data_IF_275923827453
#
_entry.id   IF_275923827453
#
_cell.length_a   1.000
_cell.length_b   1.000
_cell.length_c   1.000
_cell.angle_alpha   90.00
_cell.angle_beta   90.00
_cell.angle_gamma   90.00
#
_symmetry.space_group_name_H-M   'P 1'
#
loop_
_entity.id
_entity.type
_entity.pdbx_description
1 polymer ?
#
# COMPACT_ATOMS: atom_id res chain seq x y z
N UNK A 1 -31.82 -2.40 32.32
CA UNK A 1 -31.08 -3.13 32.78
C UNK A 1 -31.50 -4.19 31.31
N UNK A 2 -32.68 -4.61 30.66
CA UNK A 2 -32.59 -5.44 29.55
C UNK A 2 -31.93 -4.66 28.15
N UNK A 3 -32.36 -3.42 27.93
CA UNK A 3 -31.65 -2.69 27.19
C UNK A 3 -30.08 -2.68 26.95
N UNK A 4 -29.67 -2.69 28.25
CA UNK A 4 -27.85 -2.70 28.14
C UNK A 4 -27.53 -3.61 27.89
N UNK A 5 -27.94 -4.87 28.27
CA UNK A 5 -27.47 -5.72 28.13
C UNK A 5 -27.72 -6.66 26.75
N UNK A 6 -29.09 -6.38 26.03
CA UNK A 6 -28.87 -6.16 24.69
C UNK A 6 -27.91 -5.19 23.81
N UNK A 7 -27.74 -3.91 24.14
CA UNK A 7 -26.86 -3.35 23.13
C UNK A 7 -25.51 -3.77 23.62
N UNK A 8 -25.37 -4.56 24.33
CA UNK A 8 -23.85 -4.88 24.93
C UNK A 8 -23.08 -6.65 23.28
N UNK A 9 -24.19 -6.87 23.45
CA UNK A 9 -24.53 -8.23 22.68
C UNK A 9 -24.50 -7.97 21.59
N UNK A 10 -25.12 -6.56 21.07
CA UNK A 10 -25.26 -5.99 19.54
C UNK A 10 -23.84 -5.29 19.29
N UNK A 11 -23.54 -4.89 20.11
CA UNK A 11 -21.72 -3.93 20.00
C UNK A 11 -20.89 -5.11 19.58
N UNK A 12 -20.81 -6.20 20.47
CA UNK A 12 -19.49 -7.44 20.54
C UNK A 12 -20.05 -8.36 18.97
N UNK A 13 -21.32 -8.41 18.64
CA UNK A 13 -21.66 -9.36 17.24
C UNK A 13 -21.05 -8.20 16.07
N UNK A 14 -20.87 -7.09 16.09
CA UNK A 14 -20.48 -6.05 15.50
C UNK A 14 -18.85 -6.29 15.45
N UNK A 15 -18.17 -5.55 16.17
CA UNK A 15 -16.89 -6.09 16.42
C UNK A 15 -16.32 -7.29 15.61
N UNK A 16 -17.00 -8.50 15.85
CA UNK A 16 -16.66 -9.60 15.29
C UNK A 16 -17.07 -9.76 13.97
N UNK A 17 -18.14 -9.46 13.13
CA UNK A 17 -17.82 -9.22 11.78
C UNK A 17 -17.03 -7.88 11.11
N UNK A 18 -16.18 -6.94 12.01
CA UNK A 18 -15.06 -6.00 11.79
C UNK A 18 -13.98 -6.92 11.41
N UNK A 19 -13.69 -7.92 12.76
CA UNK A 19 -12.60 -8.56 13.29
C UNK A 19 -12.68 -9.98 11.77
N UNK A 20 -13.71 -10.78 11.31
CA UNK A 20 -13.40 -11.56 10.38
C UNK A 20 -13.38 -10.59 8.83
N UNK A 21 -13.96 -9.65 8.68
CA UNK A 21 -13.34 -8.63 7.46
C UNK A 21 -12.30 -8.29 7.24
N UNK A 22 -11.48 -8.14 8.73
CA UNK A 22 -10.31 -7.60 8.57
C UNK A 22 -8.78 -8.79 8.23
N UNK A 23 -9.53 -9.84 9.30
CA UNK A 23 -8.52 -10.90 8.80
C UNK A 23 -8.43 -11.61 7.29
N UNK A 24 -10.29 -11.98 6.83
CA UNK A 24 -9.73 -12.26 5.35
C UNK A 24 -9.13 -11.07 4.28
N UNK A 25 -9.34 -9.42 4.72
CA UNK A 25 -8.64 -8.93 3.98
C UNK A 25 -7.46 -8.96 3.90
N UNK A 26 -6.41 -9.32 5.62
CA UNK A 26 -5.14 -9.60 5.45
C UNK A 26 -4.42 -11.10 4.78
N UNK A 27 -5.95 -12.01 4.93
CA UNK A 27 -5.36 -13.63 3.81
C UNK A 27 -5.16 -13.15 2.13
N UNK A 28 -6.36 -12.23 2.49
CA UNK A 28 -5.80 -12.09 0.12
C UNK A 28 -4.93 -10.97 0.25
N UNK A 29 -4.77 -9.99 0.71
CA UNK A 29 -3.57 -9.43 0.63
C UNK A 29 -2.15 -9.77 0.61
N UNK A 30 -2.04 -10.92 1.50
CA UNK A 30 -0.93 -11.74 1.76
C UNK A 30 -1.28 -12.68 0.74
N UNK A 31 -1.89 -13.31 -0.40
CA UNK A 31 -1.35 -14.30 -1.16
C UNK A 31 -1.43 -13.70 -2.57
N UNK A 32 -2.07 -12.52 -2.83
CA UNK A 32 -1.78 -11.25 -3.84
C UNK A 32 -0.17 -11.01 -3.80
N UNK A 33 0.14 -10.53 -2.16
CA UNK A 33 1.66 -10.33 -2.30
C UNK A 33 2.44 -11.48 -2.50
N UNK A 34 2.41 -12.62 -2.20
CA UNK A 34 2.99 -14.13 -2.89
C UNK A 34 2.15 -14.35 -3.91
N UNK A 35 1.57 -14.05 -4.87
CA UNK A 35 1.64 -13.87 -6.29
C UNK A 35 2.08 -13.03 -6.69
N UNK A 36 2.27 -12.27 -6.66
CA UNK A 36 3.65 -10.62 -6.83
C UNK A 36 5.01 -11.31 -6.73
N UNK A 37 5.39 -12.14 -6.20
CA UNK A 37 7.12 -13.05 -6.29
C UNK A 37 6.93 -13.75 -7.59
N UNK A 38 5.68 -14.39 -8.35
CA UNK A 38 5.61 -15.81 -8.89
C UNK A 38 5.04 -14.92 -10.16
N UNK A 39 4.69 -14.01 -10.18
CA UNK A 39 4.38 -13.30 -11.65
C UNK A 39 5.08 -11.99 -12.08
N UNK A 40 5.62 -12.74 -13.89
CA UNK A 40 5.89 -11.53 -14.65
C UNK A 40 5.58 -10.19 -14.71
N UNK A 41 4.49 -9.83 -14.33
CA UNK A 41 3.70 -8.35 -14.34
C UNK A 41 3.48 -8.03 -13.19
N UNK A 42 4.36 -8.02 -12.01
CA UNK A 42 3.78 -7.57 -10.45
C UNK A 42 3.08 -6.16 -10.44
N UNK A 43 3.12 -5.23 -11.07
CA UNK A 43 2.57 -3.91 -11.23
C UNK A 43 0.94 -4.30 -10.75
N UNK A 44 -0.03 -4.45 -11.58
CA UNK A 44 -1.34 -4.32 -11.36
C UNK A 44 -1.51 -5.12 -9.48
N UNK A 45 -0.79 -6.40 -9.30
CA UNK A 45 -0.84 -6.76 -8.23
C UNK A 45 -0.44 -5.95 -6.62
N UNK A 46 0.59 -5.72 -7.09
CA UNK A 46 0.79 -4.70 -6.24
C UNK A 46 0.48 -3.54 -5.58
N UNK A 47 -0.55 -3.08 -6.33
CA UNK A 47 -1.70 -1.78 -6.65
C UNK A 47 -2.24 -2.74 -5.43
N UNK A 48 -2.89 -3.74 -6.04
CA UNK A 48 -3.93 -4.19 -5.64
C UNK A 48 -3.68 -4.82 -3.80
N UNK A 49 -2.74 -5.37 -3.56
CA UNK A 49 -2.53 -5.59 -2.70
C UNK A 49 -1.94 -4.71 -1.74
N UNK A 50 -1.34 -3.62 -2.20
CA UNK A 50 -1.43 -1.94 -0.97
C UNK A 50 -2.66 -1.89 -0.48
N UNK A 51 -3.71 -1.97 -1.56
CA UNK A 51 -5.16 -1.06 -1.47
C UNK A 51 -5.85 -2.45 -0.15
N UNK A 52 -5.69 -3.69 -0.41
CA UNK A 52 -5.94 -4.73 0.38
C UNK A 52 -5.54 -4.26 2.34
N UNK A 53 -4.02 -3.86 2.10
CA UNK A 53 -3.74 -4.05 3.58
C UNK A 53 -3.95 -2.62 4.18
N UNK A 54 -4.61 -1.65 2.90
CA UNK A 54 -4.95 -0.04 4.08
C UNK A 54 -6.59 -0.79 4.12
N UNK A 55 -7.03 -1.37 3.31
CA UNK A 55 -8.82 -1.45 3.97
C UNK A 55 -8.50 -2.27 5.25
N UNK A 56 -7.75 -3.38 5.35
CA UNK A 56 -7.63 -4.44 6.39
C UNK A 56 -7.25 -3.72 7.72
N UNK A 57 -6.07 -2.60 7.67
CA UNK A 57 -5.75 -1.79 8.58
C UNK A 57 -6.78 -0.93 9.30
N UNK A 58 -7.98 -0.24 7.93
CA UNK A 58 -9.27 0.37 8.52
C UNK A 58 -10.02 -0.57 9.21
N UNK A 59 -10.06 -1.86 8.96
CA UNK A 59 -10.98 -2.58 9.32
C UNK A 59 -10.71 -3.22 11.02
N UNK A 60 -9.69 -3.70 10.87
CA UNK A 60 -8.88 -3.65 12.31
C UNK A 60 -8.70 -2.71 13.11
N UNK A 61 -8.44 -1.11 12.68
CA UNK A 61 -8.69 0.13 13.27
C UNK A 61 -9.70 0.09 14.33
N UNK A 62 -10.71 0.11 13.03
CA UNK A 62 -12.25 0.17 13.56
C UNK A 62 -12.89 -1.28 14.93
N UNK A 63 -12.41 -2.23 14.36
CA UNK A 63 -12.78 -3.54 15.02
C UNK A 63 -11.96 -3.10 17.09
N UNK A 64 -10.52 -2.49 16.67
CA UNK A 64 -10.22 -1.94 17.85
C UNK A 64 -10.96 -1.19 18.57
N UNK A 65 -11.39 -0.20 18.22
CA UNK A 65 -11.91 1.16 18.54
C UNK A 65 -13.53 0.16 19.09
N UNK A 66 -14.13 -0.38 18.49
CA UNK A 66 -15.65 -1.03 18.64
C UNK A 66 -15.40 -1.86 19.63
N UNK A 67 -14.40 -2.52 19.63
CA UNK A 67 -13.92 -3.98 21.33
C UNK A 67 -13.61 -2.55 22.47
N UNK A 68 -13.08 -1.89 22.48
CA UNK A 68 -12.66 -0.78 23.25
C UNK A 68 -13.98 -0.18 23.79
N UNK A 69 -14.85 0.60 22.87
CA UNK A 69 -16.12 0.78 23.59
C UNK A 69 -16.98 0.05 24.56
N UNK A 70 -17.43 -1.71 23.76
CA UNK A 70 -17.95 -2.78 24.50
C UNK A 70 -17.41 -2.67 25.57
N UNK A 71 -16.14 -2.96 26.09
CA UNK A 71 -15.46 -2.89 27.28
C UNK A 71 -15.44 -2.22 28.18
N UNK A 72 -15.35 -0.70 27.75
CA UNK A 72 -15.64 0.09 28.65
C UNK A 72 -16.80 0.73 29.13
N UNK A 73 -18.16 -0.23 28.26
CA UNK A 73 -19.17 -0.29 29.14
C UNK A 73 -19.33 -1.04 30.09
N UNK A 74 -18.83 -1.93 29.83
CA UNK A 74 -18.85 -3.64 30.48
C UNK A 74 -18.30 -2.95 31.89
N UNK A 75 -17.05 -2.76 31.82
CA UNK A 75 -15.91 -2.54 33.12
C UNK A 75 -16.52 -1.32 33.93
N UNK A 76 -16.88 0.09 33.03
CA UNK A 76 -18.00 0.93 33.59
C UNK A 76 -19.17 0.53 34.65
N UNK A 77 -19.62 -0.09 33.79
CA UNK A 77 -21.52 -0.59 34.68
C UNK A 77 -20.51 -1.18 36.05
N UNK A 78 -19.60 -2.16 35.59
CA UNK A 78 -19.32 -2.44 37.36
C UNK A 78 -18.78 -1.93 38.53
N UNK A 79 -18.17 -0.88 37.68
CA UNK A 79 -17.52 0.02 38.68
C UNK A 79 -18.42 1.08 39.50
N UNK A 80 -19.53 1.10 38.44
CA UNK A 80 -20.68 2.05 39.22
C UNK A 80 -21.76 1.66 40.57
N UNK A 81 -21.88 0.02 40.31
CA UNK A 81 -22.31 -0.85 40.88
C UNK A 81 -22.43 -1.29 42.28
N UNK A 82 -20.90 -1.07 42.14
CA UNK A 82 -20.01 -1.90 43.48
C UNK A 82 -19.96 -1.13 44.54
N UNK A 83 -19.61 0.14 44.65
CA UNK A 83 -19.03 0.66 46.00
C UNK A 83 -19.81 2.52 45.86
N UNK A 84 -20.03 2.60 46.49
CA UNK A 84 -19.65 3.86 47.35
C UNK A 84 -18.94 3.54 48.63
N UNK A 85 -17.55 4.27 48.58
CA UNK A 85 -16.62 3.90 49.39
C UNK A 85 -15.55 2.82 48.80
N UNK A 86 -14.39 3.29 48.49
CA UNK A 86 -13.40 3.02 48.81
C UNK A 86 -12.64 3.07 47.50
N UNK A 87 -10.95 3.71 47.49
CA UNK A 87 -10.08 3.78 46.88
C UNK A 87 -10.01 3.38 45.59
N UNK A 88 -9.11 3.84 44.23
CA UNK A 88 -9.86 3.18 43.04
C UNK A 88 -8.52 1.73 42.73
N UNK A 89 -8.94 0.60 42.94
CA UNK A 89 -7.92 -0.39 42.80
C UNK A 89 -8.63 -1.26 42.40
N UNK A 90 -9.02 -1.59 41.12
CA UNK A 90 -9.21 -2.44 40.04
C UNK A 90 -8.21 -2.52 38.85
N UNK A 91 -7.08 -2.80 38.93
CA UNK A 91 -5.96 -3.23 37.58
C UNK A 91 -7.11 -4.30 36.59
N UNK A 92 -7.09 -3.78 35.15
CA UNK A 92 -7.81 -4.57 34.39
C UNK A 92 -6.71 -4.90 33.43
N UNK A 93 -6.09 -6.34 33.94
CA UNK A 93 -5.09 -6.61 33.19
C UNK A 93 -6.14 -7.28 31.53
N UNK A 94 -5.94 -6.63 30.46
CA UNK A 94 -6.24 -7.10 29.16
C UNK A 94 -5.26 -8.36 28.71
N UNK A 95 -6.39 -9.59 28.32
CA UNK A 95 -5.43 -10.29 28.02
C UNK A 95 -4.71 -10.68 26.61
N UNK A 96 -3.57 -11.64 26.71
CA UNK A 96 -3.05 -11.55 25.38
C UNK A 96 -3.26 -11.81 24.11
N UNK A 97 -4.72 -12.20 24.31
CA UNK A 97 -4.99 -11.49 22.68
C UNK A 97 -5.77 -10.57 22.27
N UNK A 98 -5.48 -9.62 23.21
CA UNK A 98 -5.91 -7.71 23.02
C UNK A 98 -4.54 -7.30 22.72
N UNK A 99 -3.14 -8.01 23.11
CA UNK A 99 -1.99 -7.81 22.52
C UNK A 99 -1.66 -7.95 21.52
N UNK A 100 -2.03 -9.40 21.12
CA UNK A 100 -1.80 -10.24 19.66
C UNK A 100 -2.53 -9.12 18.38
N UNK A 101 -3.91 -9.02 19.03
CA UNK A 101 -4.19 -8.46 17.73
C UNK A 101 -3.99 -6.71 17.49
N UNK A 102 -3.20 -5.85 18.38
CA UNK A 102 -2.80 -4.55 18.41
C UNK A 102 -1.53 -4.86 17.84
N UNK A 103 -0.61 -5.99 17.64
CA UNK A 103 0.71 -6.80 17.48
C UNK A 103 0.13 -6.78 15.51
N UNK A 104 -1.33 -7.28 15.77
CA UNK A 104 -1.33 -8.14 14.22
C UNK A 104 -1.41 -6.53 13.09
N UNK A 105 -2.65 -5.77 14.10
CA UNK A 105 -2.69 -4.54 13.39
C UNK A 105 -1.36 -3.61 12.87
N UNK A 106 -0.31 -3.24 13.51
CA UNK A 106 1.35 -2.57 13.45
C UNK A 106 1.76 -3.27 12.16
N UNK A 107 1.94 -5.14 12.43
CA UNK A 107 2.18 -5.77 11.43
C UNK A 107 1.64 -5.37 10.16
N UNK A 108 0.26 -5.22 9.97
CA UNK A 108 -0.54 -4.88 8.53
C UNK A 108 -0.07 -4.12 8.34
N UNK A 109 0.05 -2.50 9.11
CA UNK A 109 0.29 -1.06 8.49
C UNK A 109 2.07 -1.33 8.08
N UNK A 110 2.78 -2.45 8.45
CA UNK A 110 4.11 -2.40 7.99
C UNK A 110 4.62 -3.03 6.83
N UNK A 111 3.38 -4.07 6.58
CA UNK A 111 3.36 -4.94 5.68
C UNK A 111 2.74 -3.41 4.49
N UNK A 112 2.12 -3.07 4.66
CA UNK A 112 1.26 -2.33 3.63
C UNK A 112 2.20 -0.98 3.02
N UNK A 113 3.26 -0.55 4.32
CA UNK A 113 4.40 0.59 3.91
C UNK A 113 5.25 0.48 3.10
N UNK A 114 5.58 -1.38 3.07
CA UNK A 114 6.52 -2.15 2.22
C UNK A 114 5.93 -2.72 1.34
N UNK A 115 5.44 -2.77 1.26
CA UNK A 115 4.01 -2.93 -0.56
C UNK A 115 4.19 -1.46 -1.13
N UNK A 116 3.77 -0.85 -0.58
CA UNK A 116 4.34 0.57 -1.13
C UNK A 116 5.08 1.38 -1.23
N UNK A 117 6.59 0.80 -0.46
CA UNK A 117 7.82 1.16 -0.53
C UNK A 117 8.44 0.34 -2.25
N UNK A 118 7.77 -0.79 -2.33
CA UNK A 118 8.42 -1.76 -3.47
C UNK A 118 7.39 -1.78 -4.31
N UNK A 119 6.40 -1.02 -4.39
CA UNK A 119 5.55 -0.32 -5.23
C UNK A 119 6.18 1.40 -6.22
N UNK A 120 6.39 1.76 -4.74
CA UNK A 120 7.39 3.18 -5.72
C UNK A 120 8.83 2.71 -6.55
N UNK A 121 9.94 1.81 -5.82
CA UNK A 121 10.93 1.41 -6.02
C UNK A 121 10.37 0.60 -7.33
N UNK A 122 9.39 -0.04 -7.77
CA UNK A 122 9.44 -0.41 -8.94
C UNK A 122 8.78 0.61 -10.40
N UNK A 123 7.97 1.89 -9.51
CA UNK A 123 7.80 2.87 -10.52
C UNK A 123 8.84 3.27 -10.87
N UNK A 124 10.04 3.65 -9.96
CA UNK A 124 11.37 4.31 -10.38
C UNK A 124 11.96 3.63 -11.62
N UNK A 125 12.44 2.63 -11.29
CA UNK A 125 12.73 1.81 -12.17
C UNK A 125 12.53 2.03 -13.61
N UNK A 126 10.69 2.19 -13.55
CA UNK A 126 10.29 2.06 -14.85
C UNK A 126 10.37 3.69 -15.58
N UNK A 127 10.04 4.26 -14.84
CA UNK A 127 10.21 6.02 -14.95
C UNK A 127 11.39 6.44 -15.51
N UNK A 128 12.55 5.69 -14.85
CA UNK A 128 14.22 6.01 -15.25
C UNK A 128 14.34 5.04 -17.03
N UNK A 129 13.78 3.99 -16.79
CA UNK A 129 13.94 3.67 -18.26
C UNK A 129 13.04 4.13 -19.15
N UNK A 130 11.76 4.46 -19.12
CA UNK A 130 10.74 5.42 -20.20
C UNK A 130 11.85 6.67 -20.64
N UNK A 131 12.80 7.41 -19.50
CA UNK A 131 13.43 8.56 -19.72
C UNK A 131 14.71 8.11 -20.60
N UNK A 132 14.83 7.08 -20.17
CA UNK A 132 16.35 6.55 -21.01
C UNK A 132 16.41 6.05 -22.40
N UNK A 133 14.91 5.37 -22.77
CA UNK A 133 14.70 5.25 -24.33
C UNK A 133 14.68 6.39 -24.60
N UNK A 134 13.55 7.22 -24.10
CA UNK A 134 13.43 8.65 -25.02
C UNK A 134 14.97 9.71 -25.36
N UNK A 135 15.54 9.77 -24.84
CA UNK A 135 16.85 10.48 -24.72
C UNK A 135 17.89 9.78 -25.77
N UNK A 136 17.65 8.36 -25.48
CA UNK A 136 18.58 7.80 -26.55
C UNK A 136 17.65 7.62 -27.96
N UNK A 137 16.65 8.15 -27.90
CA UNK A 137 15.83 8.29 -29.32
C UNK A 137 15.84 9.43 -29.58
N UNK A 138 16.15 10.42 -28.97
CA UNK A 138 16.56 11.97 -29.38
C UNK A 138 17.90 11.87 -29.75
N UNK A 139 18.40 11.33 -29.48
CA UNK A 139 20.18 11.50 -29.32
C UNK A 139 20.44 10.89 -30.81
N UNK A 140 19.62 9.51 -31.39
CA UNK A 140 19.22 8.78 -32.69
C UNK A 140 19.20 9.71 -33.82
N UNK A 141 18.05 10.67 -33.52
CA UNK A 141 17.87 11.93 -34.51
C UNK A 141 18.33 12.46 -34.86
N UNK A 142 19.10 13.30 -33.84
CA UNK A 142 19.99 13.84 -34.21
C UNK A 142 21.39 13.90 -35.01
N UNK A 143 21.70 12.19 -34.97
CA UNK A 143 22.38 11.56 -35.33
C UNK A 143 22.68 11.13 -36.64
N UNK A 144 21.34 11.01 -36.81
CA UNK A 144 20.42 10.57 -38.12
C UNK A 144 19.95 12.03 -39.22
N UNK A 145 19.83 13.13 -38.82
CA UNK A 145 20.13 14.14 -39.29
C UNK A 145 21.20 14.81 -39.51
N UNK A 146 21.85 14.91 -38.93
CA UNK A 146 23.59 15.34 -39.05
C UNK A 146 24.71 13.75 -40.30
N UNK A 147 24.29 12.99 -40.41
CA UNK A 147 24.59 12.12 -41.51
C UNK A 147 24.13 12.32 -42.92
N UNK A 148 22.79 12.41 -42.87
CA UNK A 148 21.90 13.28 -43.46
C UNK A 148 22.33 14.39 -43.93
N UNK A 149 22.64 15.74 -43.33
CA UNK A 149 23.32 16.53 -43.87
C UNK A 149 25.02 16.61 -44.47
N UNK A 150 25.66 15.61 -43.35
CA UNK A 150 27.10 15.35 -43.71
C UNK A 150 26.82 14.36 -45.72
N UNK A 151 26.44 13.87 -45.45
CA UNK A 151 26.45 13.31 -46.84
C UNK A 151 25.85 14.44 -48.06
N UNK A 152 24.74 15.06 -47.95
CA UNK A 152 24.43 16.02 -48.80
C UNK A 152 25.63 16.86 -49.07
N UNK A 153 26.42 17.78 -47.86
CA UNK A 153 27.29 18.62 -47.90
C UNK A 153 28.57 17.43 -48.73
N UNK A 154 28.81 16.94 -48.79
CA UNK A 154 30.01 16.33 -49.55
C UNK A 154 29.28 16.05 -51.13
N UNK A 155 28.68 15.24 -51.44
CA UNK A 155 27.85 15.37 -52.33
C UNK A 155 27.66 16.42 -53.36
N UNK A 156 27.38 17.72 -52.44
CA UNK A 156 27.58 19.23 -53.41
C UNK A 156 28.97 19.77 -53.42
N UNK A 157 29.63 19.61 -52.16
CA UNK A 157 31.09 20.02 -52.65
C UNK A 157 31.71 19.20 -53.81
N UNK A 158 31.84 17.83 -54.04
CA UNK A 158 32.41 17.10 -54.94
C UNK A 158 31.99 17.32 -56.46
N UNK A 159 30.30 17.85 -56.44
CA UNK A 159 30.05 18.29 -57.81
C UNK A 159 30.29 20.29 -58.00
N UNK A 160 30.64 20.69 -57.18
CA UNK A 160 31.17 21.98 -57.41
C UNK A 160 32.62 21.86 -58.26
N UNK A 161 33.17 20.74 -57.41
CA UNK A 161 34.81 20.67 -57.96
C UNK A 161 34.70 20.49 -58.89
N UNK A 162 34.03 19.05 -59.14
CA UNK A 162 33.74 18.76 -60.90
C UNK A 162 33.30 19.59 -61.67
N UNK A 163 32.31 20.76 -61.27
CA UNK A 163 32.23 21.87 -62.33
C UNK A 163 33.36 22.85 -63.14
N UNK A 164 35.04 22.76 -61.95
CA UNK A 164 35.35 23.51 -61.98
C UNK A 164 36.84 22.95 -63.05
N UNK A 165 36.71 21.62 -62.79
CA UNK A 165 37.92 21.15 -63.43
C UNK A 165 37.30 20.73 -65.02
N UNK A 166 36.58 21.24 -65.57
CA UNK A 166 35.74 20.85 -66.83
C UNK A 166 35.51 22.29 -67.42
N UNK A 167 36.23 23.67 -67.03
CA UNK A 167 36.29 24.73 -67.83
C UNK A 167 38.46 24.64 -67.81
#
# INVERSE_FOLDING_TARGET
>A
MCNSLVRDHFSVHRAFIFMISGALLIILGSINALMCLFQKWPYHSLMYCSVLHIFSGMANFACIIVYMAAVSKEVGNKIYAASKIDDPLFHYSYGYSFIMLKVTFLGNEFAALFSLVAYMAKRDERMFNKYHIRSLIAKMDETHFMRKCHCRYHMRHYRSIMHYQNI
#
